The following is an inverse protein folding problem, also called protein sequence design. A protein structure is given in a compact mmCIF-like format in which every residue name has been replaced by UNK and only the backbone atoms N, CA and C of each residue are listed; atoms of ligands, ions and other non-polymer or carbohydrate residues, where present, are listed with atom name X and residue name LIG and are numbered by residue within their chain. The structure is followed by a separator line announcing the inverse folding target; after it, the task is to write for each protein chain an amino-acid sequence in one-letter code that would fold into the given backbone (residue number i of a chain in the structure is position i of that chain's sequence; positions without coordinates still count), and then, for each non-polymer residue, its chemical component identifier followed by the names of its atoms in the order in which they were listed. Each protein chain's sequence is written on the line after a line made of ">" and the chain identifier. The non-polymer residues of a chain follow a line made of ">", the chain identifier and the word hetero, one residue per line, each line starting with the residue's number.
data_IF_918072826718
#
_entry.id   IF_918072826718
#
_cell.length_a   1.000
_cell.length_b   1.000
_cell.length_c   1.000
_cell.angle_alpha   90.00
_cell.angle_beta   90.00
_cell.angle_gamma   90.00
#
_symmetry.space_group_name_H-M   'P 1'
#
loop_
_entity.id
_entity.type
_entity.pdbx_description
1 polymer ?
#
# COMPACT_ATOMS: atom_id res chain seq x y z
N UNK A 1 -0.82 -43.55 39.53
CA UNK A 1 -0.72 -42.90 37.49
C UNK A 1 -1.52 -42.04 37.61
N UNK A 2 -0.19 -40.86 37.94
CA UNK A 2 -0.41 -39.59 37.67
C UNK A 2 0.00 -38.69 37.13
N UNK A 3 -0.97 -38.38 36.27
CA UNK A 3 -0.94 -38.03 34.59
C UNK A 3 -0.91 -36.74 34.11
N UNK A 4 -0.10 -35.73 34.30
CA UNK A 4 0.52 -34.84 33.48
C UNK A 4 -0.80 -33.42 33.09
N UNK A 5 -1.12 -32.63 34.08
CA UNK A 5 -1.17 -31.51 34.99
C UNK A 5 -0.49 -30.58 34.04
N UNK A 6 0.79 -30.75 33.95
CA UNK A 6 1.98 -29.73 33.10
C UNK A 6 2.12 -30.03 32.24
N UNK A 7 1.31 -30.17 31.15
CA UNK A 7 1.04 -30.18 29.75
C UNK A 7 0.57 -29.18 29.48
N UNK A 8 -0.90 -29.28 29.99
CA UNK A 8 -2.11 -28.56 29.92
C UNK A 8 -1.64 -26.59 30.04
N UNK A 9 -0.78 -26.63 31.21
CA UNK A 9 -0.41 -25.25 31.73
C UNK A 9 0.23 -24.44 31.16
N UNK A 10 1.43 -25.39 30.13
CA UNK A 10 2.49 -24.79 29.20
C UNK A 10 2.12 -24.18 27.83
N UNK A 11 1.08 -24.82 27.22
CA UNK A 11 -0.27 -24.55 26.09
C UNK A 11 -0.88 -23.61 26.39
N UNK A 12 -1.27 -23.14 27.79
CA UNK A 12 -2.63 -22.06 28.53
C UNK A 12 -0.98 -20.87 28.37
N UNK A 13 -0.17 -20.93 28.91
CA UNK A 13 1.15 -20.06 29.37
C UNK A 13 1.27 -19.51 27.96
N UNK A 14 1.48 -19.95 26.87
CA UNK A 14 2.24 -19.93 25.98
C UNK A 14 1.24 -19.28 24.85
N UNK A 15 0.09 -19.50 25.49
CA UNK A 15 -1.77 -18.63 24.33
C UNK A 15 -1.69 -17.31 25.46
N UNK A 16 -1.33 -16.96 25.89
CA UNK A 16 -1.98 -15.93 27.35
C UNK A 16 -0.58 -15.04 27.17
N UNK A 17 0.82 -15.27 26.62
CA UNK A 17 1.74 -14.76 26.75
C UNK A 17 2.47 -14.21 25.47
N UNK A 18 1.10 -14.29 24.12
CA UNK A 18 1.38 -13.74 23.19
C UNK A 18 1.18 -11.86 23.07
N UNK A 19 1.84 -11.56 24.05
CA UNK A 19 2.66 -9.78 24.20
C UNK A 19 2.48 -9.63 22.59
N UNK A 20 1.27 -8.63 22.48
CA UNK A 20 1.15 -7.57 21.45
C UNK A 20 2.23 -6.76 21.40
N UNK A 21 3.86 -7.08 20.28
CA UNK A 21 4.77 -7.34 19.94
C UNK A 21 4.60 -6.18 18.88
N UNK A 22 4.29 -4.75 18.87
CA UNK A 22 4.33 -3.81 17.78
C UNK A 22 5.73 -4.42 16.77
N UNK A 23 5.22 -4.44 15.46
CA UNK A 23 6.43 -4.93 14.83
C UNK A 23 7.05 -3.11 14.31
N UNK A 24 7.69 -2.52 15.39
CA UNK A 24 8.53 -1.13 14.91
C UNK A 24 9.64 -1.15 14.11
N UNK A 25 10.18 -2.21 13.71
CA UNK A 25 11.38 -2.01 12.60
C UNK A 25 10.73 -2.69 10.81
N UNK A 26 10.04 -3.42 11.28
CA UNK A 26 8.87 -3.53 10.04
C UNK A 26 8.13 -2.69 9.64
N UNK A 27 7.68 -1.50 10.79
CA UNK A 27 6.77 -0.40 10.29
C UNK A 27 7.83 0.50 9.71
N UNK A 28 8.95 1.00 10.33
CA UNK A 28 9.87 1.83 9.99
C UNK A 28 10.58 1.69 8.74
N UNK A 29 10.77 0.49 8.54
CA UNK A 29 11.14 -0.05 6.55
C UNK A 29 10.03 0.12 5.79
N UNK A 30 8.63 -0.11 5.59
CA UNK A 30 7.69 0.59 5.24
C UNK A 30 7.72 1.99 5.61
N UNK A 31 7.46 2.42 6.30
CA UNK A 31 7.57 4.30 6.25
C UNK A 31 8.46 4.71 5.82
N UNK A 32 9.68 4.45 5.85
CA UNK A 32 11.00 4.28 4.57
C UNK A 32 10.89 4.29 3.35
N UNK A 33 9.99 3.08 2.74
CA UNK A 33 9.60 2.61 1.55
C UNK A 33 8.60 3.74 0.77
N UNK A 34 7.54 3.66 1.81
CA UNK A 34 6.35 4.98 1.41
C UNK A 34 7.07 6.26 0.75
N UNK A 35 7.94 6.82 1.93
CA UNK A 35 8.88 8.23 1.38
C UNK A 35 9.79 8.01 0.16
N UNK A 36 9.63 7.00 0.03
CA UNK A 36 11.22 6.53 -1.58
C UNK A 36 9.37 6.25 -2.63
N UNK A 37 8.82 5.73 -2.39
CA UNK A 37 7.76 5.67 -3.28
C UNK A 37 6.81 7.29 -3.97
N UNK A 38 6.49 7.88 -2.74
CA UNK A 38 5.59 8.89 -3.23
C UNK A 38 6.82 10.32 -3.24
N UNK A 39 8.29 10.45 -2.85
CA UNK A 39 8.87 11.07 -4.02
C UNK A 39 9.34 10.87 -5.43
N UNK A 40 9.13 9.17 -5.78
CA UNK A 40 9.32 8.65 -7.02
C UNK A 40 8.01 9.24 -8.00
N UNK A 41 7.01 9.22 -6.96
CA UNK A 41 5.52 9.09 -7.45
C UNK A 41 5.29 10.80 -8.02
N UNK A 42 6.07 11.92 -7.62
CA UNK A 42 6.34 12.83 -7.72
C UNK A 42 7.52 13.80 -8.62
N UNK A 43 8.23 12.88 -8.16
CA UNK A 43 9.36 12.62 -9.91
C UNK A 43 9.49 12.78 -11.25
N UNK A 44 8.55 11.17 -11.09
CA UNK A 44 8.14 10.61 -12.13
C UNK A 44 6.61 11.14 -13.19
N UNK A 45 5.47 11.62 -12.29
CA UNK A 45 4.29 12.40 -12.88
C UNK A 45 4.07 13.44 -12.24
N UNK A 46 4.80 14.22 -13.42
CA UNK A 46 4.31 16.37 -13.03
C UNK A 46 3.23 16.28 -12.94
N UNK A 47 1.93 15.65 -13.27
CA UNK A 47 0.77 15.91 -13.09
C UNK A 47 0.01 15.86 -11.97
N UNK A 48 1.04 15.23 -10.64
CA UNK A 48 0.57 14.53 -9.73
C UNK A 48 0.24 15.79 -8.99
N UNK A 49 -1.18 16.03 -7.94
CA UNK A 49 -1.65 17.63 -8.00
C UNK A 49 -0.94 17.99 -6.22
N UNK A 50 -0.56 16.57 -5.96
CA UNK A 50 0.18 16.54 -4.51
C UNK A 50 1.07 16.49 -3.75
N UNK A 51 1.65 17.76 -3.15
CA UNK A 51 3.40 17.43 -2.57
C UNK A 51 3.64 16.01 -1.96
N UNK A 52 5.12 15.63 -2.49
CA UNK A 52 5.32 14.33 -1.68
C UNK A 52 5.02 14.55 -0.30
N UNK A 53 5.66 15.32 0.16
CA UNK A 53 5.38 15.25 2.14
C UNK A 53 4.03 15.15 2.65
N UNK A 54 2.76 15.48 1.84
CA UNK A 54 1.16 15.55 2.43
C UNK A 54 1.34 13.95 1.90
N UNK A 55 1.36 13.72 1.12
CA UNK A 55 0.96 12.25 0.41
C UNK A 55 2.09 10.87 1.58
N UNK A 56 2.67 11.12 1.73
CA UNK A 56 4.15 10.67 2.69
C UNK A 56 3.16 10.36 4.28
N UNK A 57 2.72 11.93 4.56
CA UNK A 57 2.28 11.53 5.91
C UNK A 57 0.84 11.36 5.94
N UNK A 58 0.25 11.19 4.87
CA UNK A 58 -1.58 10.62 4.81
C UNK A 58 -1.21 9.04 4.75
N UNK A 59 -0.39 8.32 4.08
CA UNK A 59 0.21 7.14 3.80
C UNK A 59 0.24 6.74 5.15
N UNK A 60 1.74 6.95 5.62
CA UNK A 60 2.43 6.82 7.14
C UNK A 60 0.94 6.79 8.03
N UNK A 61 0.14 7.50 8.43
CA UNK A 61 -0.81 7.92 9.07
C UNK A 61 -2.19 6.30 9.03
N UNK A 62 -2.01 6.31 7.37
CA UNK A 62 -3.13 5.08 7.05
C UNK A 62 -2.70 4.28 7.68
N UNK A 63 -1.34 3.49 7.30
CA UNK A 63 -0.36 2.47 7.80
C UNK A 63 -0.49 2.28 9.25
N UNK A 64 -0.12 3.53 10.21
CA UNK A 64 -0.22 3.46 11.42
C UNK A 64 -1.38 2.91 11.76
N UNK A 65 -2.65 3.39 11.50
CA UNK A 65 -3.75 2.82 11.75
C UNK A 65 -4.25 1.63 11.55
N UNK A 66 -3.74 0.99 9.82
CA UNK A 66 -4.13 -0.25 9.63
C UNK A 66 -3.14 -0.99 10.73
N UNK A 67 -2.04 -0.95 11.35
CA UNK A 67 -1.54 -1.70 12.23
C UNK A 67 -2.05 -1.89 13.68
N UNK A 68 -2.64 -0.72 14.57
CA UNK A 68 -2.98 -0.70 15.42
C UNK A 68 -4.51 -1.57 14.90
N UNK A 69 -5.22 -1.90 14.10
CA UNK A 69 -6.39 -2.65 13.74
C UNK A 69 -5.79 -4.28 13.28
N UNK A 70 -4.75 -4.25 12.96
CA UNK A 70 -4.39 -5.79 13.17
C UNK A 70 -3.85 -6.00 14.23
N UNK A 71 -3.80 -5.83 15.30
CA UNK A 71 -3.76 -6.47 16.60
C UNK A 71 -4.81 -6.65 17.09
N UNK A 72 -5.72 -6.49 16.65
CA UNK A 72 -7.16 -6.76 16.76
C UNK A 72 -7.61 -8.22 16.35
N UNK A 73 -8.46 -8.90 17.14
CA UNK A 73 -8.59 -10.71 16.31
C UNK A 73 -9.76 -10.20 15.10
N UNK A 74 -9.98 -9.49 14.70
CA UNK A 74 -10.63 -8.72 13.33
C UNK A 74 -9.83 -8.34 12.47
N UNK A 75 -8.73 -8.08 12.46
CA UNK A 75 -7.40 -7.75 11.75
C UNK A 75 -7.00 -8.07 10.70
N UNK A 76 -6.79 -9.60 11.03
CA UNK A 76 -6.68 -10.19 10.19
C UNK A 76 -7.38 -10.50 8.51
N UNK A 77 -8.63 -10.56 9.28
CA UNK A 77 -9.98 -10.16 8.31
C UNK A 77 -10.30 -9.01 7.49
N UNK A 78 -10.36 -7.71 8.10
CA UNK A 78 -10.92 -6.52 7.75
C UNK A 78 -9.61 -5.76 6.38
N UNK A 79 -8.10 -6.86 6.35
CA UNK A 79 -7.53 -5.80 5.34
C UNK A 79 -7.88 -6.87 3.95
N UNK A 80 -7.93 -8.56 4.07
CA UNK A 80 -8.38 -8.66 2.79
C UNK A 80 -9.90 -8.39 2.14
N UNK A 81 -10.89 -7.84 3.48
CA UNK A 81 -11.98 -7.56 3.02
C UNK A 81 -11.92 -5.74 2.42
N UNK A 82 -10.95 -5.04 2.80
CA UNK A 82 -10.46 -3.77 2.84
C UNK A 82 -9.74 -3.62 1.02
N UNK A 83 -9.37 -4.84 0.89
CA UNK A 83 -8.54 -5.03 -0.39
C UNK A 83 -9.81 -5.42 -1.48
N UNK A 84 -10.65 -6.06 -0.94
CA UNK A 84 -12.08 -6.39 -1.85
C UNK A 84 -12.41 -5.26 -1.65
N UNK A 85 -12.84 -4.55 -0.64
CA UNK A 85 -13.93 -3.13 -0.94
C UNK A 85 -13.33 -2.21 -1.85
N UNK A 86 -12.01 -1.73 -1.95
CA UNK A 86 -10.92 -1.23 -2.85
C UNK A 86 -11.81 -1.53 -4.41
N UNK A 87 -11.13 -2.32 -4.28
CA UNK A 87 -11.43 -3.46 -5.89
C UNK A 87 -12.46 -3.09 -6.17
N UNK A 88 -13.73 -3.69 -5.50
CA UNK A 88 -15.30 -3.35 -5.88
C UNK A 88 -15.32 -1.83 -6.16
N UNK A 89 -15.29 -0.89 -5.40
CA UNK A 89 -14.84 0.82 -4.65
C UNK A 89 -14.65 1.19 -6.60
N UNK A 90 -13.47 0.37 -7.18
CA UNK A 90 -12.56 0.99 -7.94
C UNK A 90 -13.63 0.53 -9.21
N UNK A 91 -13.60 -0.67 -9.32
CA UNK A 91 -14.80 -1.09 -10.40
C UNK A 91 -15.98 -0.54 -10.24
N UNK A 92 -16.73 -0.13 -9.36
CA UNK A 92 -18.16 0.74 -9.41
C UNK A 92 -17.40 2.15 -10.23
N UNK A 93 -16.46 3.06 -9.92
CA UNK A 93 -15.79 3.76 -10.06
C UNK A 93 -14.88 4.12 -11.57
N UNK A 94 -15.13 3.02 -12.15
CA UNK A 94 -14.17 3.11 -12.89
C UNK A 94 -14.54 3.84 -13.87
N UNK A 95 -15.61 4.65 -14.12
CA UNK A 95 -15.83 5.77 -15.21
C UNK A 95 -14.70 6.73 -15.06
N UNK A 96 -14.32 7.04 -13.59
CA UNK A 96 -13.73 8.23 -12.82
C UNK A 96 -12.34 8.07 -12.26
N UNK A 97 -12.23 6.04 -11.81
CA UNK A 97 -10.75 6.14 -11.74
C UNK A 97 -9.49 5.79 -12.87
N UNK A 98 -10.45 5.30 -14.28
CA UNK A 98 -9.56 4.86 -15.03
C UNK A 98 -9.27 6.05 -16.03
N UNK A 99 -10.17 7.15 -16.60
CA UNK A 99 -9.36 8.74 -16.51
C UNK A 99 -8.06 9.35 -16.04
N UNK A 100 -8.58 8.97 -14.69
CA UNK A 100 -6.89 9.51 -14.03
C UNK A 100 -5.79 8.39 -13.58
N UNK A 101 -5.87 7.16 -14.01
CA UNK A 101 -4.72 6.54 -14.30
C UNK A 101 -4.27 6.32 -15.55
N UNK A 102 -5.09 6.80 -16.53
CA UNK A 102 -4.83 6.61 -18.05
C UNK A 102 -3.68 8.31 -17.86
N UNK A 103 -4.14 9.32 -16.98
CA UNK A 103 -3.04 10.65 -16.89
C UNK A 103 -2.01 9.89 -16.81
N UNK A 104 -1.57 9.25 -15.37
CA UNK A 104 -0.25 9.02 -15.14
C UNK A 104 0.30 7.63 -16.01
N UNK A 105 -0.36 7.14 -16.45
CA UNK A 105 0.45 6.28 -18.08
C UNK A 105 0.58 7.23 -18.78
N UNK A 106 -0.31 7.88 -19.66
CA UNK A 106 0.26 9.11 -20.63
C UNK A 106 1.60 9.94 -19.68
N UNK A 107 1.97 10.03 -18.36
CA UNK A 107 2.64 10.98 -18.31
C UNK A 107 4.17 10.35 -17.78
N UNK A 108 4.07 8.60 -18.25
CA UNK A 108 4.68 7.70 -18.06
C UNK A 108 5.06 7.34 -19.99
N UNK A 109 4.38 7.28 -20.52
CA UNK A 109 4.78 7.13 -21.54
C UNK A 109 5.05 8.66 -22.50
N UNK A 110 5.16 9.85 -21.79
CA UNK A 110 5.86 10.83 -21.85
C UNK A 110 7.76 10.91 -21.86
N UNK A 111 8.01 10.04 -20.62
CA UNK A 111 9.00 9.55 -20.06
C UNK A 111 9.64 8.95 -20.49
N UNK A 112 8.68 7.89 -21.39
CA UNK A 112 9.46 6.53 -22.08
C UNK A 112 9.45 7.30 -23.22
N UNK A 113 9.39 8.10 -23.80
CA UNK A 113 9.24 8.88 -25.30
C UNK A 113 11.08 9.75 -25.04
N UNK A 114 11.38 10.79 -24.08
CA UNK A 114 12.06 11.53 -23.88
C UNK A 114 13.17 10.92 -23.34
N UNK A 115 13.22 8.85 -22.95
CA UNK A 115 14.19 8.16 -22.85
C UNK A 115 14.85 7.31 -24.17
N UNK A 116 13.56 6.94 -24.31
CA UNK A 116 13.67 5.85 -25.92
C UNK A 116 13.97 6.34 -26.60
N UNK A 117 13.86 7.99 -27.28
CA UNK A 117 13.31 8.49 -28.36
C UNK A 117 12.64 8.44 -29.21
N UNK A 118 11.37 7.50 -29.20
CA UNK A 118 10.48 6.80 -29.64
C UNK A 118 9.18 7.34 -29.20
N UNK A 119 8.00 7.73 -30.16
CA UNK A 119 7.18 8.66 -29.82
C UNK A 119 5.83 7.18 -29.47
N UNK A 120 5.48 7.10 -28.39
CA UNK A 120 4.39 7.05 -27.85
C UNK A 120 2.96 7.40 -28.67
N UNK A 121 1.79 7.14 -28.58
CA UNK A 121 0.53 7.72 -28.78
C UNK A 121 0.29 7.34 -27.22
N UNK A 122 -0.58 9.11 -27.29
CA UNK A 122 -0.98 9.04 -25.27
C UNK A 122 -2.90 8.25 -25.14
N UNK A 123 -2.88 8.02 -24.34
CA UNK A 123 -4.23 7.41 -24.13
C UNK A 123 -5.22 8.27 -23.96
N UNK A 124 -6.51 7.96 -25.19
CA UNK A 124 -7.25 8.83 -25.27
C UNK A 124 -8.56 9.08 -24.20
N UNK A 125 -8.54 8.52 -22.92
CA UNK A 125 -9.24 8.45 -22.20
C UNK A 125 -9.09 8.90 -21.11
N UNK A 126 -7.43 9.91 -21.00
CA UNK A 126 -7.00 10.38 -19.92
C UNK A 126 -8.14 11.77 -19.62
N UNK A 127 -8.04 11.89 -18.73
CA UNK A 127 -8.78 13.52 -18.18
C UNK A 127 -7.63 13.51 -16.90
N UNK A 128 -7.40 15.03 -16.28
CA UNK A 128 -6.49 15.03 -15.54
C UNK A 128 -7.52 15.34 -14.14
N UNK A 129 -8.64 15.88 -14.18
CA UNK A 129 -9.55 15.89 -13.40
C UNK A 129 -9.77 15.21 -12.36
N UNK A 130 -9.85 13.75 -13.03
CA UNK A 130 -10.13 12.59 -12.00
C UNK A 130 -8.75 11.88 -11.32
N UNK A 131 -7.33 12.51 -11.49
CA UNK A 131 -6.29 12.26 -11.16
C UNK A 131 -5.62 11.98 -9.75
N UNK A 132 -6.43 13.24 -9.08
CA UNK A 132 -6.42 12.95 -7.64
C UNK A 132 -6.92 11.93 -7.02
N UNK A 133 -8.15 11.20 -7.43
CA UNK A 133 -8.84 10.59 -7.33
C UNK A 133 -7.94 8.84 -7.23
N UNK A 134 -7.45 9.12 -8.19
CA UNK A 134 -6.37 8.05 -9.26
C UNK A 134 -5.12 7.58 -8.10
N UNK A 135 -4.56 9.15 -8.02
CA UNK A 135 -3.50 8.70 -6.98
C UNK A 135 -4.09 8.55 -5.74
N UNK A 136 -5.01 8.97 -5.06
CA UNK A 136 -5.75 8.19 -3.58
C UNK A 136 -5.80 6.54 -3.59
N UNK A 137 -6.63 6.61 -4.81
CA UNK A 137 -6.73 4.46 -4.71
C UNK A 137 -4.87 4.06 -4.76
N UNK A 138 -4.11 4.47 -5.39
CA UNK A 138 -2.73 4.05 -5.48
C UNK A 138 -2.00 4.06 -4.45
N UNK A 139 -2.36 5.05 -3.43
CA UNK A 139 -1.87 5.44 -2.52
C UNK A 139 -2.37 4.48 -1.17
N UNK A 140 -3.31 4.49 -1.31
CA UNK A 140 -4.50 3.57 -0.57
C UNK A 140 -4.01 1.72 -0.30
N UNK A 141 -4.08 2.00 -1.97
CA UNK A 141 -3.24 0.34 -2.27
C UNK A 141 -2.06 0.03 -1.84
N UNK A 142 -1.15 0.60 -2.01
CA UNK A 142 0.52 0.46 -1.35
C UNK A 142 0.49 0.48 0.10
N UNK A 143 -0.62 1.61 1.05
CA UNK A 143 -0.23 1.61 1.93
C UNK A 143 -1.22 -0.06 2.91
N UNK A 144 -2.04 -0.40 2.23
CA UNK A 144 -2.76 -1.95 2.56
C UNK A 144 -1.64 -2.77 2.42
N UNK A 145 -0.93 -2.77 0.82
CA UNK A 145 0.09 -3.75 0.77
C UNK A 145 1.41 -3.69 1.99
N UNK A 146 1.80 -2.22 2.20
CA UNK A 146 2.96 -2.58 2.84
C UNK A 146 2.58 -2.94 4.14
N UNK A 147 1.59 -2.31 4.99
CA UNK A 147 1.04 -2.91 6.23
C UNK A 147 0.82 -4.07 6.28
N UNK A 148 0.21 -5.01 5.77
CA UNK A 148 0.18 -6.66 5.54
C UNK A 148 1.38 -6.81 5.24
N UNK A 149 2.42 -6.21 4.43
CA UNK A 149 3.70 -7.26 4.47
C UNK A 149 4.79 -6.82 5.78
N UNK A 150 4.77 -5.56 6.33
CA UNK A 150 4.91 -5.73 7.83
C UNK A 150 4.79 -6.26 8.94
N UNK A 151 3.20 -6.49 9.16
CA UNK A 151 2.50 -7.70 9.87
C UNK A 151 2.66 -9.21 9.83
N UNK A 152 2.69 -9.05 8.75
CA UNK A 152 3.12 -10.62 7.68
C UNK A 152 4.69 -11.11 8.72
N UNK A 153 5.69 -10.24 8.84
CA UNK A 153 6.74 -10.40 8.61
C UNK A 153 7.79 -10.58 7.18
N UNK A 154 6.95 -10.72 5.94
CA UNK A 154 7.04 -11.53 4.76
C UNK A 154 7.29 -9.98 4.15
N UNK A 155 8.50 -9.42 4.36
CA UNK A 155 8.98 -8.34 3.31
C UNK A 155 9.19 -8.19 1.88
N UNK A 156 9.35 -9.49 1.58
CA UNK A 156 9.69 -10.01 0.14
C UNK A 156 8.41 -9.46 -0.61
N UNK A 157 7.20 -9.48 0.28
CA UNK A 157 5.71 -8.77 -1.00
C UNK A 157 6.00 -6.84 -0.95
N UNK A 158 6.53 -6.46 -0.22
CA UNK A 158 7.08 -5.39 -0.79
C UNK A 158 8.09 -4.75 -2.00
N UNK A 159 8.66 -6.07 -2.19
CA UNK A 159 9.23 -6.03 -3.94
C UNK A 159 9.03 -5.47 -4.61
N UNK A 160 7.74 -6.00 -5.02
CA UNK A 160 7.18 -5.70 -6.41
C UNK A 160 6.81 -3.67 -6.35
N UNK A 161 6.66 -3.78 -5.35
CA UNK A 161 6.25 -1.95 -5.12
C UNK A 161 7.54 -1.43 -5.89
N UNK A 162 8.67 -1.58 -5.49
CA UNK A 162 9.98 -0.84 -5.77
C UNK A 162 10.67 -1.82 -7.02
N UNK A 163 9.80 -2.08 -7.84
CA UNK A 163 10.11 -2.90 -9.31
C UNK A 163 10.37 -1.51 -10.19
N UNK A 164 9.53 -0.68 -9.96
CA UNK A 164 9.14 0.77 -11.01
C UNK A 164 10.39 1.13 -10.49
N UNK A 165 11.27 1.12 -9.51
CA UNK A 165 12.33 2.43 -9.43
C UNK A 165 13.65 2.07 -9.89
N UNK A 166 13.72 0.97 -10.59
CA UNK A 166 14.78 0.63 -11.72
C UNK A 166 14.63 0.51 -13.48
#
# INVERSE_FOLDING_TARGET
>A
MRKNENGLQWIVTETAQKKLHFPWGAWVVCAVLTVGFCLLLTAAFPSVPYPWWAMTAAAILVQAALLIVYQTRIGNWLVPAGIGVLLLLSLALNKFVLPGFGTLANDFLTLLTKKTGKIYLDLAAADAQFLPLAVTVLLLAVSLLLSRSAWSGRMLLALPILLPCY
#
